data_IF_038965985693
#
_entry.id   IF_038965985693
#
_cell.length_a   1.000
_cell.length_b   1.000
_cell.length_c   1.000
_cell.angle_alpha   90.00
_cell.angle_beta   90.00
_cell.angle_gamma   90.00
#
_symmetry.space_group_name_H-M   'P 1'
#
loop_
_entity.id
_entity.type
_entity.pdbx_description
1 polymer ?
#
# COMPACT_ATOMS: atom_id res chain seq x y z
N UNK A 1 6.45 -51.08 -31.40
CA UNK A 1 5.96 -50.78 -29.64
C UNK A 1 7.05 -50.31 -29.16
N UNK A 2 6.56 -49.09 -29.50
CA UNK A 2 7.65 -48.03 -28.67
C UNK A 2 6.46 -47.44 -27.53
N UNK A 3 7.36 -46.60 -26.77
CA UNK A 3 6.87 -46.63 -25.34
C UNK A 3 5.81 -44.98 -25.63
N UNK A 4 5.12 -44.69 -24.85
CA UNK A 4 3.99 -43.05 -25.17
C UNK A 4 5.48 -42.11 -24.52
N UNK A 5 5.04 -41.11 -24.96
CA UNK A 5 6.05 -39.73 -24.04
C UNK A 5 4.95 -39.51 -23.16
N UNK A 6 5.14 -39.65 -22.12
CA UNK A 6 4.28 -38.80 -20.89
C UNK A 6 4.53 -37.58 -20.56
N UNK A 7 4.21 -36.70 -20.87
CA UNK A 7 3.93 -35.05 -20.14
C UNK A 7 4.40 -35.02 -18.97
N UNK A 8 5.61 -34.63 -18.14
CA UNK A 8 5.52 -34.40 -17.28
C UNK A 8 4.50 -33.02 -16.47
N UNK A 9 4.05 -33.27 -15.61
CA UNK A 9 3.05 -31.81 -14.95
C UNK A 9 4.30 -30.94 -14.91
N UNK A 10 3.96 -29.55 -14.64
CA UNK A 10 5.06 -28.64 -13.88
C UNK A 10 4.72 -28.56 -12.48
N UNK A 11 6.03 -29.10 -11.86
CA UNK A 11 5.59 -28.97 -10.21
C UNK A 11 5.84 -27.36 -10.10
N UNK A 12 4.42 -26.73 -9.83
CA UNK A 12 4.59 -25.39 -8.88
C UNK A 12 5.58 -25.77 -8.05
N UNK A 13 6.32 -25.51 -7.39
CA UNK A 13 6.44 -24.77 -6.36
C UNK A 13 5.76 -23.63 -5.38
N UNK A 14 5.49 -24.36 -3.66
CA UNK A 14 4.85 -23.92 -3.02
C UNK A 14 5.97 -22.27 -2.89
N UNK A 15 5.77 -21.04 -3.37
CA UNK A 15 6.41 -20.46 -2.56
C UNK A 15 5.58 -20.06 -0.98
N UNK A 16 7.00 -20.40 -0.16
CA UNK A 16 6.21 -20.51 1.75
C UNK A 16 6.42 -19.03 2.00
N UNK A 17 5.38 -18.33 2.02
CA UNK A 17 5.55 -16.91 2.20
C UNK A 17 5.73 -17.02 3.96
N UNK A 18 6.85 -16.84 4.47
CA UNK A 18 7.66 -16.71 5.85
C UNK A 18 6.59 -15.63 6.51
N UNK A 19 5.68 -15.46 6.92
CA UNK A 19 5.19 -14.58 7.76
C UNK A 19 5.84 -14.93 9.45
N UNK A 20 6.68 -13.81 9.19
CA UNK A 20 7.47 -13.50 10.73
C UNK A 20 6.14 -13.10 11.53
N UNK A 21 5.36 -13.76 12.79
CA UNK A 21 4.46 -13.36 13.40
C UNK A 21 5.76 -12.16 14.63
N UNK A 22 5.70 -11.10 14.36
CA UNK A 22 6.51 -10.54 15.50
C UNK A 22 5.29 -10.63 16.41
N UNK A 23 6.31 -11.25 17.92
CA UNK A 23 5.78 -12.07 19.08
C UNK A 23 5.14 -10.91 19.61
N UNK A 24 3.90 -9.82 19.41
CA UNK A 24 3.56 -8.87 20.57
C UNK A 24 2.83 -10.01 21.53
N UNK A 25 3.12 -9.14 22.89
CA UNK A 25 2.68 -10.31 23.91
C UNK A 25 1.03 -10.63 24.05
N UNK A 26 0.96 -12.09 23.68
CA UNK A 26 -0.50 -12.62 23.34
C UNK A 26 -1.83 -12.51 24.29
N UNK A 27 -1.49 -11.39 25.01
CA UNK A 27 -1.99 -11.35 26.69
C UNK A 27 -2.34 -9.68 26.72
N UNK A 28 -2.45 -9.05 26.22
CA UNK A 28 -3.70 -8.34 26.39
C UNK A 28 -5.30 -8.31 26.36
N UNK A 29 -5.57 -8.15 26.87
CA UNK A 29 -7.52 -8.60 27.08
C UNK A 29 -7.99 -7.84 25.93
N UNK A 30 -8.92 -8.43 25.10
CA UNK A 30 -9.78 -7.70 24.18
C UNK A 30 -10.08 -6.07 24.71
N UNK A 31 -9.77 -5.55 23.91
CA UNK A 31 -9.94 -4.09 24.96
C UNK A 31 -11.46 -3.99 24.10
N UNK A 32 -12.36 -4.19 24.92
CA UNK A 32 -13.62 -3.88 24.58
C UNK A 32 -13.87 -3.24 23.59
N UNK A 33 -14.50 -3.84 21.96
CA UNK A 33 -15.09 -2.69 21.59
C UNK A 33 -15.54 -1.56 21.46
N UNK A 34 -14.74 -0.57 20.92
CA UNK A 34 -14.85 0.50 21.39
C UNK A 34 -16.33 1.13 20.74
N UNK A 35 -17.45 1.14 21.60
CA UNK A 35 -19.14 0.75 20.94
C UNK A 35 -18.89 2.39 19.83
N UNK A 36 -18.91 1.85 18.24
CA UNK A 36 -19.03 2.73 17.62
C UNK A 36 -19.99 3.76 18.11
N UNK A 37 -20.05 5.48 18.09
CA UNK A 37 -20.69 6.05 19.35
C UNK A 37 -22.02 5.83 18.60
N UNK A 38 -23.53 5.29 19.03
CA UNK A 38 -24.20 4.62 18.77
C UNK A 38 -25.44 5.55 17.91
N UNK A 39 -24.89 6.89 18.10
CA UNK A 39 -25.84 8.27 17.77
C UNK A 39 -24.97 8.87 16.23
N UNK A 40 -24.06 7.93 15.63
CA UNK A 40 -23.01 8.82 14.36
C UNK A 40 -23.04 7.44 13.38
N UNK A 41 -23.48 8.23 12.14
CA UNK A 41 -23.35 7.23 11.17
C UNK A 41 -21.88 6.72 10.92
N UNK A 42 -21.30 4.91 10.75
CA UNK A 42 -19.95 4.67 10.52
C UNK A 42 -19.42 5.34 9.71
N UNK A 43 -18.16 5.22 9.32
CA UNK A 43 -17.17 5.92 8.39
C UNK A 43 -16.84 4.58 7.85
N UNK A 44 -16.88 4.26 6.61
CA UNK A 44 -16.63 2.94 5.44
C UNK A 44 -14.83 3.49 5.02
N UNK A 45 -13.90 2.68 5.52
CA UNK A 45 -12.87 2.87 4.66
C UNK A 45 -12.73 1.93 3.89
N UNK A 46 -11.93 1.49 2.94
CA UNK A 46 -12.10 0.57 1.84
C UNK A 46 -10.22 0.55 1.94
N UNK A 47 -10.18 -0.52 2.40
CA UNK A 47 -8.49 -0.53 1.61
C UNK A 47 -8.06 -1.54 0.45
N UNK A 48 -7.38 -1.45 -0.08
CA UNK A 48 -6.66 -2.09 -1.08
C UNK A 48 -5.07 -2.60 -1.19
N UNK A 49 -4.40 -3.42 -1.75
CA UNK A 49 -3.08 -3.34 -1.95
C UNK A 49 -2.50 -4.10 -3.09
N UNK A 50 -1.44 -4.46 -3.39
CA UNK A 50 -1.13 -5.30 -4.44
C UNK A 50 -1.71 -5.44 -5.70
N UNK A 51 -2.24 -4.67 -6.04
CA UNK A 51 -2.79 -4.46 -7.23
C UNK A 51 -1.93 -5.11 -8.89
N UNK A 52 -0.36 -4.46 -8.58
CA UNK A 52 0.58 -5.03 -9.57
C UNK A 52 -0.22 -4.83 -11.18
N UNK A 53 -0.78 -3.52 -11.74
CA UNK A 53 -1.26 -3.39 -12.76
C UNK A 53 -2.76 -3.72 -13.07
N UNK A 54 -3.20 -4.36 -12.53
CA UNK A 54 -4.61 -5.10 -12.06
C UNK A 54 -5.58 -3.78 -11.67
N UNK A 55 -6.73 -4.06 -12.39
CA UNK A 55 -8.05 -3.20 -11.89
C UNK A 55 -9.17 -3.94 -11.35
N UNK A 56 -9.74 -3.52 -9.97
CA UNK A 56 -10.47 -4.51 -9.51
C UNK A 56 -11.68 -3.63 -9.26
N UNK A 57 -13.12 -4.56 -9.02
CA UNK A 57 -14.18 -3.87 -8.52
C UNK A 57 -14.06 -3.36 -6.96
N UNK A 58 -14.42 -2.18 -6.78
CA UNK A 58 -13.92 -1.47 -5.67
C UNK A 58 -15.56 -1.45 -5.03
N UNK A 59 -15.84 -1.69 -3.97
CA UNK A 59 -17.16 -1.38 -3.11
C UNK A 59 -17.23 0.16 -2.70
N UNK A 60 -18.22 0.72 -2.42
CA UNK A 60 -18.48 2.25 -2.13
C UNK A 60 -18.11 2.53 -0.74
N UNK A 61 -17.68 3.29 -0.60
CA UNK A 61 -16.71 4.00 1.00
C UNK A 61 -16.80 5.59 0.99
N UNK A 62 -16.30 6.16 1.99
CA UNK A 62 -16.06 7.20 2.51
C UNK A 62 -14.39 7.60 2.45
N UNK A 63 -14.00 6.25 2.38
CA UNK A 63 -11.97 6.62 1.94
C UNK A 63 -11.52 5.28 1.05
N UNK A 64 -10.97 5.45 -0.06
CA UNK A 64 -10.28 4.97 -0.90
C UNK A 64 -8.81 4.73 -0.08
N UNK A 65 -8.05 3.45 0.39
CA UNK A 65 -6.74 3.51 0.69
C UNK A 65 -5.95 2.66 -0.08
N UNK A 66 -4.77 3.10 -0.94
CA UNK A 66 -4.18 1.74 -1.76
C UNK A 66 -2.62 1.95 -0.85
N UNK A 67 -2.62 0.64 -0.77
CA UNK A 67 -1.86 0.24 1.12
C UNK A 67 -0.05 -0.06 0.29
N UNK A 68 0.03 0.41 -1.36
CA UNK A 68 1.54 -0.03 -1.82
C UNK A 68 1.01 -1.09 -3.17
N UNK A 69 2.09 -1.05 -3.95
CA UNK A 69 2.35 -2.18 -4.85
C UNK A 69 0.99 -1.96 -5.83
N UNK A 70 1.22 -0.66 -6.44
CA UNK A 70 0.27 -0.39 -7.61
C UNK A 70 0.45 -1.16 -8.95
N UNK A 71 1.63 -1.16 -9.06
CA UNK A 71 2.15 -1.60 -10.29
C UNK A 71 3.55 -2.55 -10.40
N UNK A 72 3.69 -3.51 -11.64
CA UNK A 72 4.45 -4.60 -11.69
C UNK A 72 6.05 -3.69 -11.79
N UNK A 73 5.34 -2.63 -12.85
CA UNK A 73 7.22 -2.26 -13.62
C UNK A 73 7.83 -1.12 -12.43
N UNK A 74 6.94 0.02 -11.95
CA UNK A 74 7.08 1.07 -11.03
C UNK A 74 7.68 1.95 -12.17
N UNK A 75 7.30 1.91 -13.00
CA UNK A 75 7.67 3.40 -14.36
C UNK A 75 6.63 4.41 -13.80
N UNK A 76 6.63 5.37 -14.17
CA UNK A 76 5.77 6.62 -14.40
C UNK A 76 4.74 6.46 -14.96
N UNK A 77 4.69 6.11 -16.11
CA UNK A 77 3.85 5.56 -17.18
C UNK A 77 2.62 4.53 -16.48
N UNK A 78 3.06 3.02 -15.83
CA UNK A 78 2.33 2.33 -15.31
C UNK A 78 1.48 3.15 -13.57
N UNK A 79 2.22 3.70 -12.65
CA UNK A 79 2.07 4.36 -12.03
C UNK A 79 0.66 5.13 -12.14
N UNK A 80 0.36 6.14 -13.15
CA UNK A 80 -0.52 7.23 -13.64
C UNK A 80 -0.97 6.13 -14.42
N UNK A 81 -1.79 4.87 -15.12
CA UNK A 81 -2.61 4.53 -15.34
C UNK A 81 -3.30 3.95 -13.83
N UNK A 82 -2.53 3.56 -13.09
CA UNK A 82 -3.01 3.14 -11.61
C UNK A 82 -3.81 4.50 -10.92
N UNK A 83 -3.26 5.15 -10.87
CA UNK A 83 -3.55 6.55 -10.28
C UNK A 83 -4.93 7.16 -11.03
N UNK A 84 -5.17 6.93 -12.52
CA UNK A 84 -6.14 7.27 -13.16
C UNK A 84 -7.21 6.51 -13.00
N UNK A 85 -7.21 5.34 -12.72
CA UNK A 85 -8.09 4.69 -11.97
C UNK A 85 -8.31 4.93 -10.84
N UNK A 86 -7.53 4.65 -10.16
CA UNK A 86 -7.83 5.18 -8.82
C UNK A 86 -8.58 6.64 -8.66
N UNK A 87 -8.48 7.65 -9.49
CA UNK A 87 -9.33 8.77 -9.24
C UNK A 87 -10.67 8.80 -10.01
N UNK A 88 -11.14 7.55 -10.41
CA UNK A 88 -12.64 6.91 -11.37
C UNK A 88 -13.48 6.71 -10.54
N UNK A 89 -12.73 6.22 -9.10
CA UNK A 89 -13.23 5.52 -8.17
C UNK A 89 -14.04 6.72 -7.62
N UNK A 90 -15.82 6.39 -6.66
CA UNK A 90 -16.38 7.29 -6.01
C UNK A 90 -16.22 7.58 -4.89
N UNK A 91 -15.06 7.46 -4.21
CA UNK A 91 -14.86 7.32 -3.07
C UNK A 91 -13.95 9.08 -2.95
N UNK A 92 -15.19 10.04 -1.78
CA UNK A 92 -14.65 11.37 -2.15
C UNK A 92 -13.06 11.79 -1.50
N UNK A 93 -12.42 10.81 -0.35
CA UNK A 93 -11.14 10.70 -0.25
C UNK A 93 -10.40 9.35 -0.50
N UNK A 94 -9.15 9.70 -1.16
CA UNK A 94 -8.32 8.48 -1.92
C UNK A 94 -7.03 9.18 -1.38
N UNK A 95 -6.16 7.88 -0.57
CA UNK A 95 -5.14 8.07 0.07
C UNK A 95 -4.19 7.08 -0.43
N UNK A 96 -2.98 7.32 -1.19
CA UNK A 96 -2.36 6.26 -1.82
C UNK A 96 -0.61 6.14 -1.10
N UNK A 97 -0.34 4.93 -0.86
CA UNK A 97 1.66 4.53 -0.12
C UNK A 97 1.95 3.88 -1.31
N UNK A 98 2.92 3.93 -1.55
CA UNK A 98 4.27 3.31 -2.50
C UNK A 98 4.42 1.77 -1.87
N UNK A 99 4.48 0.94 -2.83
CA UNK A 99 5.09 -0.42 -2.32
C UNK A 99 6.35 -0.42 -2.80
N UNK A 100 7.48 -1.43 -2.90
CA UNK A 100 8.46 -2.13 -2.94
C UNK A 100 8.33 -1.93 -4.80
N UNK A 101 7.38 -1.94 -5.32
CA UNK A 101 7.28 -2.52 -6.95
C UNK A 101 7.10 -0.80 -7.68
N UNK A 102 6.55 0.16 -7.03
CA UNK A 102 6.17 2.00 -7.74
C UNK A 102 8.13 2.53 -7.43
N UNK A 103 8.60 1.91 -8.25
CA UNK A 103 9.62 2.34 -8.10
C UNK A 103 10.58 4.07 -8.49
N UNK A 104 9.13 4.68 -9.47
CA UNK A 104 9.37 5.97 -9.45
C UNK A 104 9.13 7.00 -8.25
N UNK A 105 8.23 6.46 -7.13
CA UNK A 105 8.15 7.43 -5.97
C UNK A 105 9.62 7.06 -4.88
N UNK A 106 10.57 6.14 -5.30
CA UNK A 106 11.82 6.13 -4.69
C UNK A 106 13.24 6.81 -5.53
N UNK A 107 13.64 7.69 -5.02
CA UNK A 107 14.61 8.23 -6.18
C UNK A 107 15.60 7.59 -6.23
N UNK A 108 16.02 6.97 -5.28
CA UNK A 108 17.03 5.58 -5.52
C UNK A 108 16.71 3.94 -6.53
N UNK A 109 15.62 4.34 -6.80
CA UNK A 109 14.96 2.85 -7.57
C UNK A 109 14.29 3.28 -9.00
N UNK A 110 14.10 5.12 -8.91
CA UNK A 110 13.44 5.32 -10.15
C UNK A 110 13.99 5.35 -11.39
N UNK A 111 13.92 5.39 -12.63
CA UNK A 111 14.16 4.22 -13.64
C UNK A 111 14.92 5.37 -13.97
N UNK A 112 15.77 4.79 -15.03
CA UNK A 112 16.53 6.56 -16.04
C UNK A 112 16.07 6.96 -16.83
N UNK A 113 14.70 6.03 -17.89
CA UNK A 113 13.85 6.63 -18.63
C UNK A 113 12.57 7.47 -18.30
N UNK A 114 12.31 7.65 -16.65
CA UNK A 114 11.52 8.69 -15.93
C UNK A 114 12.49 10.01 -15.82
N UNK A 115 13.53 9.76 -15.70
CA UNK A 115 14.57 10.80 -15.36
C UNK A 115 15.03 11.15 -16.81
N UNK A 116 14.83 10.68 -17.84
CA UNK A 116 15.21 11.85 -19.01
C UNK A 116 14.03 12.01 -19.18
N UNK A 117 13.03 11.80 -19.57
CA UNK A 117 11.67 12.88 -19.86
C UNK A 117 11.26 13.56 -19.00
N UNK A 118 11.99 13.56 -17.65
CA UNK A 118 11.46 14.47 -16.49
C UNK A 118 10.18 13.67 -16.19
N UNK A 119 9.65 13.03 -16.30
CA UNK A 119 8.73 12.45 -16.08
C UNK A 119 7.55 12.92 -14.38
N UNK A 120 6.45 13.91 -14.67
CA UNK A 120 5.94 13.52 -13.46
C UNK A 120 4.34 13.15 -13.39
N UNK A 121 4.14 12.89 -11.93
CA UNK A 121 2.76 11.76 -11.87
C UNK A 121 1.55 13.10 -12.08
N UNK A 122 0.57 13.27 -12.35
CA UNK A 122 -0.47 13.70 -11.75
C UNK A 122 -1.37 13.13 -10.55
N UNK A 123 -1.17 13.43 -9.58
CA UNK A 123 -1.78 13.14 -8.23
C UNK A 123 -3.27 13.89 -8.10
N UNK A 124 -3.77 14.75 -8.57
CA UNK A 124 -4.88 15.49 -8.57
C UNK A 124 -6.31 14.48 -7.78
N UNK A 125 -6.74 14.62 -7.08
CA UNK A 125 -8.03 14.29 -6.21
C UNK A 125 -6.99 12.94 -5.23
N UNK A 126 -6.02 12.88 -5.41
CA UNK A 126 -5.35 12.07 -4.61
C UNK A 126 -4.32 12.28 -3.71
N UNK A 127 -4.30 11.60 -2.26
CA UNK A 127 -3.02 12.25 -1.34
C UNK A 127 -2.49 10.79 -1.25
N UNK A 128 -0.91 11.08 -1.60
CA UNK A 128 0.26 10.46 -1.66
C UNK A 128 0.88 10.47 -0.19
N UNK A 129 0.72 9.36 0.78
CA UNK A 129 1.92 9.72 1.78
C UNK A 129 3.05 9.19 1.91
N UNK A 130 4.33 9.75 2.51
CA UNK A 130 5.79 9.23 2.39
C UNK A 130 5.92 9.56 3.91
N UNK A 131 6.09 9.17 4.59
CA UNK A 131 6.03 9.24 6.03
C UNK A 131 5.64 10.30 6.51
N UNK A 132 4.66 11.13 6.46
CA UNK A 132 3.74 11.86 6.90
C UNK A 132 1.99 11.87 6.75
N UNK A 133 1.60 12.81 7.51
CA UNK A 133 -0.05 12.61 8.24
C UNK A 133 -0.80 13.78 7.27
N UNK A 134 -1.80 13.04 7.09
CA UNK A 134 -3.13 14.25 6.35
C UNK A 134 -4.37 13.85 7.79
N UNK A 135 -5.08 15.10 7.40
CA UNK A 135 -6.22 15.03 8.58
C UNK A 135 -7.46 15.24 7.25
N UNK A 136 -8.21 14.06 7.61
CA UNK A 136 -9.16 14.36 6.77
C UNK A 136 -10.74 14.25 7.68
N UNK A 137 -11.64 15.10 7.03
CA UNK A 137 -13.13 15.32 7.34
C UNK A 137 -14.18 15.00 7.01
N UNK A 138 -14.69 13.87 7.63
CA UNK A 138 -16.11 13.03 7.25
C UNK A 138 -16.63 13.05 8.18
N UNK A 139 -17.78 13.27 8.09
CA UNK A 139 -18.96 13.07 8.06
C UNK A 139 -19.03 13.96 10.09
N UNK A 140 -18.73 14.57 10.15
CA UNK A 140 -18.43 15.49 11.67
C UNK A 140 -17.09 15.18 12.31
N UNK A 141 -16.09 14.44 11.78
CA UNK A 141 -15.45 13.64 12.59
C UNK A 141 -13.47 13.97 11.97
N UNK A 142 -12.78 14.55 12.32
CA UNK A 142 -11.34 14.68 12.10
C UNK A 142 -10.59 13.14 11.96
N UNK A 143 -9.76 12.61 11.02
CA UNK A 143 -9.74 11.57 10.66
C UNK A 143 -7.74 11.66 10.74
N UNK A 144 -6.90 11.30 11.27
CA UNK A 144 -5.35 11.74 11.05
C UNK A 144 -4.74 10.11 10.36
N UNK A 145 -4.54 10.76 9.60
CA UNK A 145 -3.95 8.96 8.26
C UNK A 145 -2.56 9.63 8.12
N UNK A 146 -1.64 8.47 8.73
CA UNK A 146 -0.58 8.72 8.50
C UNK A 146 0.53 6.96 7.43
N UNK A 147 0.99 7.34 6.36
CA UNK A 147 1.34 6.69 5.59
C UNK A 147 3.07 6.54 5.46
N UNK A 148 3.60 5.52 5.84
CA UNK A 148 4.94 5.12 5.42
C UNK A 148 5.08 3.94 4.51
N UNK A 149 5.65 3.91 3.22
CA UNK A 149 6.02 3.40 2.34
C UNK A 149 7.52 2.37 2.68
N UNK A 150 8.20 2.59 3.75
CA UNK A 150 8.94 1.82 4.04
C UNK A 150 8.81 0.60 4.05
N UNK A 151 9.79 -0.63 3.76
CA UNK A 151 9.88 -1.82 3.90
C UNK A 151 11.32 -2.73 4.15
N UNK A 152 11.02 -3.76 4.99
CA UNK A 152 12.21 -4.54 5.05
C UNK A 152 12.84 -4.96 3.68
N UNK A 153 14.59 -4.68 3.30
CA UNK A 153 14.76 -5.17 2.02
C UNK A 153 14.35 -7.00 2.10
N UNK A 154 13.80 -6.81 0.92
CA UNK A 154 13.11 -7.80 0.11
C UNK A 154 13.51 -8.19 -0.87
N UNK A 155 13.98 -7.46 -1.94
CA UNK A 155 14.19 -7.88 -2.96
C UNK A 155 15.39 -7.13 -3.96
N UNK A 156 16.06 -7.05 -5.24
CA UNK A 156 16.81 -6.14 -5.86
C UNK A 156 16.73 -4.55 -5.55
N UNK A 157 17.75 -4.09 -5.69
CA UNK A 157 17.99 -2.69 -5.49
C UNK A 157 16.94 -1.85 -6.08
N UNK A 158 16.49 -1.96 -7.35
CA UNK A 158 15.25 -1.76 -8.02
C UNK A 158 14.37 -1.63 -7.29
N UNK A 159 13.68 -2.12 -6.31
CA UNK A 159 12.71 -2.13 -5.23
C UNK A 159 12.99 -0.93 -4.78
N UNK A 160 11.77 -0.20 -4.61
CA UNK A 160 11.42 1.12 -3.57
C UNK A 160 11.88 0.82 -1.96
N UNK A 161 11.45 1.83 -1.68
CA UNK A 161 11.95 2.06 -0.05
C UNK A 161 12.29 0.73 0.70
N UNK A 162 13.01 0.19 0.15
CA UNK A 162 14.18 -0.84 0.75
C UNK A 162 14.72 -0.49 1.92
N UNK A 163 14.68 -0.69 3.06
CA UNK A 163 15.74 -0.52 4.49
C UNK A 163 16.24 -1.69 4.86
N UNK A 164 17.90 -1.43 5.50
CA UNK A 164 18.33 -2.76 6.04
C UNK A 164 17.62 -3.32 7.37
N UNK A 165 17.27 -4.33 7.78
CA UNK A 165 16.85 -5.28 8.34
C UNK A 165 17.09 -4.91 9.97
N UNK A 166 17.79 -4.53 10.22
CA UNK A 166 18.55 -4.12 11.15
C UNK A 166 18.21 -2.71 11.65
N UNK A 167 17.47 -1.52 10.83
CA UNK A 167 16.89 -0.34 11.15
C UNK A 167 15.60 -0.30 11.29
N UNK A 168 14.84 -0.80 12.58
CA UNK A 168 14.01 -0.83 13.28
C UNK A 168 13.16 0.72 12.92
N UNK A 169 12.72 1.24 11.84
CA UNK A 169 12.33 2.77 11.57
C UNK A 169 10.75 2.82 12.05
N UNK A 170 10.04 1.88 11.83
CA UNK A 170 8.66 2.67 12.28
C UNK A 170 8.12 2.87 13.70
N UNK A 171 8.60 2.18 14.62
CA UNK A 171 8.56 2.77 16.09
C UNK A 171 8.45 3.92 16.61
N UNK A 172 9.46 4.77 15.93
CA UNK A 172 9.16 6.43 16.19
C UNK A 172 8.60 7.47 15.39
N UNK A 173 7.56 7.11 14.36
CA UNK A 173 7.26 7.75 13.26
C UNK A 173 5.71 7.70 13.11
N UNK A 174 4.75 6.89 13.94
CA UNK A 174 3.57 6.80 14.19
C UNK A 174 3.60 8.37 15.17
N UNK A 175 2.96 9.43 15.09
CA UNK A 175 2.45 10.47 15.39
C UNK A 175 1.80 10.13 17.32
N UNK A 176 1.89 10.48 18.09
CA UNK A 176 1.71 10.20 19.31
C UNK A 176 -0.01 10.32 19.67
N UNK A 177 -0.76 9.37 19.90
CA UNK A 177 -2.08 9.59 19.90
C UNK A 177 -2.46 10.82 20.73
N UNK A 178 -3.40 12.07 20.22
CA UNK A 178 -3.54 12.95 20.70
C UNK A 178 -4.13 13.27 22.47
N UNK A 179 -3.75 13.26 23.40
CA UNK A 179 -4.49 13.38 25.31
C UNK A 179 -5.27 14.57 25.09
N UNK A 180 -6.74 13.31 24.97
CA UNK A 180 -7.93 14.22 24.94
C UNK A 180 -8.02 15.35 26.16
#
# INVERSE_FOLDING_TARGET
>A
MGPADAARPSSELPTHLHHYPALLPRHLPPRPARQSPRDKEPIRVVSISDTHDQTVSIPPGDILIHAGDLTDAGTAYDIQLQLDWLKKQPHPVKIVIAGNHDSYFDPRSRKQEDIDQASKLDLDGITYLENSSTVVEIKDRKLNIFGAPDIPKCGPSSFAFQYPPDESKWMSKVPPTPTS
#
